data_IF_132995892239
#
_entry.id   IF_132995892239
#
_cell.length_a   1.000
_cell.length_b   1.000
_cell.length_c   1.000
_cell.angle_alpha   90.00
_cell.angle_beta   90.00
_cell.angle_gamma   90.00
#
_symmetry.space_group_name_H-M   'P 1'
#
loop_
_entity.id
_entity.type
_entity.pdbx_description
1 polymer ?
#
# COMPACT_ATOMS: atom_id res chain seq x y z
N UNK A 1 -17.51 0.40 -0.99
CA UNK A 1 -17.12 1.14 -2.54
C UNK A 1 -17.03 0.30 -3.60
N UNK A 2 -17.68 0.48 -4.89
CA UNK A 2 -17.92 -0.08 -6.22
C UNK A 2 -16.42 0.36 -7.07
N UNK A 3 -15.84 -0.72 -7.40
CA UNK A 3 -14.99 -0.41 -8.47
C UNK A 3 -15.02 -1.04 -9.65
N UNK A 4 -15.13 -0.39 -10.89
CA UNK A 4 -15.12 -1.30 -12.14
C UNK A 4 -13.73 -1.46 -13.03
N UNK A 5 -13.73 -2.47 -13.57
CA UNK A 5 -11.88 -2.67 -14.07
C UNK A 5 -12.52 -3.15 -15.39
N UNK A 6 -12.08 -2.60 -16.95
CA UNK A 6 -11.65 -3.31 -17.74
C UNK A 6 -11.18 -4.66 -17.93
N UNK A 7 -11.75 -5.82 -18.18
CA UNK A 7 -10.34 -6.83 -18.67
C UNK A 7 -10.00 -6.86 -19.93
N UNK A 8 -9.05 -7.56 -20.03
CA UNK A 8 -8.27 -8.19 -21.48
C UNK A 8 -9.38 -8.92 -21.68
N UNK A 9 -9.47 -8.82 -23.40
CA UNK A 9 -10.30 -9.76 -24.34
C UNK A 9 -9.69 -11.42 -24.00
N UNK A 10 -8.77 -11.64 -23.70
CA UNK A 10 -8.79 -13.24 -23.26
C UNK A 10 -9.20 -13.10 -21.85
N UNK A 11 -9.84 -12.67 -21.09
CA UNK A 11 -10.92 -13.10 -19.95
C UNK A 11 -12.17 -13.61 -20.71
N UNK A 12 -12.75 -13.55 -21.48
CA UNK A 12 -13.99 -13.68 -21.69
C UNK A 12 -15.23 -12.09 -21.63
N UNK A 13 -15.04 -11.64 -20.60
CA UNK A 13 -15.85 -10.36 -19.95
C UNK A 13 -15.71 -9.79 -20.37
N UNK A 14 -15.95 -8.34 -20.78
CA UNK A 14 -15.15 -7.10 -21.21
C UNK A 14 -14.92 -6.08 -19.56
N UNK A 15 -15.97 -6.00 -18.50
CA UNK A 15 -15.82 -5.67 -17.65
C UNK A 15 -16.03 -6.32 -16.29
N UNK A 16 -15.53 -6.21 -14.84
CA UNK A 16 -15.28 -6.79 -13.75
C UNK A 16 -15.69 -5.93 -12.87
N UNK A 17 -16.91 -5.74 -12.28
CA UNK A 17 -17.26 -5.10 -10.50
C UNK A 17 -17.19 -5.92 -9.49
N UNK A 18 -16.72 -4.76 -8.60
CA UNK A 18 -15.68 -5.60 -7.44
C UNK A 18 -16.72 -4.73 -6.41
N UNK A 19 -17.48 -5.26 -5.21
CA UNK A 19 -17.64 -4.39 -3.89
C UNK A 19 -16.63 -4.50 -3.29
N UNK A 20 -16.11 -3.08 -2.63
CA UNK A 20 -14.99 -3.14 -1.66
C UNK A 20 -15.31 -2.90 -0.27
N UNK A 21 -15.35 -3.20 0.50
CA UNK A 21 -15.58 -3.65 2.17
C UNK A 21 -14.67 -2.98 2.61
N UNK A 22 -13.58 -3.14 2.51
CA UNK A 22 -12.64 -3.08 3.35
C UNK A 22 -11.34 -2.28 2.74
N UNK A 23 -10.71 -1.19 3.41
CA UNK A 23 -9.50 -0.20 2.56
C UNK A 23 -8.32 -0.31 3.77
N UNK A 24 -7.22 -0.88 3.70
CA UNK A 24 -5.76 -0.79 4.18
C UNK A 24 -5.00 0.16 3.69
N UNK A 25 -4.31 0.85 4.34
CA UNK A 25 -3.32 1.80 3.66
C UNK A 25 -2.02 1.39 4.71
N UNK A 26 -0.88 1.10 3.82
CA UNK A 26 0.34 0.12 3.97
C UNK A 26 1.52 1.09 3.80
N UNK A 27 2.40 1.74 4.75
CA UNK A 27 3.64 2.52 4.33
C UNK A 27 4.61 1.74 5.02
N UNK A 28 6.13 2.01 4.17
CA UNK A 28 7.10 1.17 4.60
C UNK A 28 7.18 -0.14 3.88
N UNK A 29 6.42 -0.20 2.90
CA UNK A 29 5.97 -1.63 2.36
C UNK A 29 7.16 -2.33 0.70
N UNK A 30 8.24 -1.04 0.81
CA UNK A 30 9.17 -1.78 0.00
C UNK A 30 9.74 -3.16 0.66
N UNK A 31 10.57 -3.40 -0.90
CA UNK A 31 10.82 -5.21 -1.29
C UNK A 31 12.34 -4.82 -0.31
N UNK A 32 13.25 -4.20 -0.56
CA UNK A 32 14.71 -3.96 0.11
C UNK A 32 14.38 -3.59 1.50
N UNK A 33 14.42 -4.19 2.10
CA UNK A 33 14.14 -3.92 3.90
C UNK A 33 15.47 -2.63 4.01
N UNK A 34 16.29 -2.96 3.60
CA UNK A 34 17.71 -2.09 3.95
C UNK A 34 17.85 -0.85 3.10
N UNK A 35 17.09 -0.31 2.26
CA UNK A 35 16.89 0.77 1.58
C UNK A 35 15.64 1.40 2.77
N UNK A 36 14.75 0.12 3.13
CA UNK A 36 13.93 1.48 4.02
C UNK A 36 14.43 1.88 5.12
N UNK A 37 15.73 0.99 5.70
CA UNK A 37 15.58 1.25 6.84
C UNK A 37 16.87 2.38 7.01
N UNK A 38 17.35 2.65 5.67
CA UNK A 38 18.64 3.37 5.69
C UNK A 38 17.55 4.74 5.09
N UNK A 39 16.59 4.80 4.47
CA UNK A 39 15.93 6.22 4.24
C UNK A 39 15.02 6.40 5.65
N UNK A 40 14.86 5.52 6.44
CA UNK A 40 14.13 5.97 7.73
C UNK A 40 15.24 6.45 8.61
N UNK A 41 16.74 5.70 8.72
CA UNK A 41 17.73 6.71 9.47
C UNK A 41 17.77 8.34 8.61
N UNK A 42 18.12 8.19 7.50
CA UNK A 42 18.31 9.84 6.98
C UNK A 42 17.41 10.57 7.16
N UNK A 43 15.77 10.28 7.62
CA UNK A 43 14.40 10.73 8.08
C UNK A 43 14.59 10.90 9.99
N UNK A 44 15.25 10.61 10.30
CA UNK A 44 15.68 10.87 11.59
C UNK A 44 16.76 11.70 11.98
N UNK A 45 17.64 12.05 11.39
CA UNK A 45 18.93 12.64 11.29
C UNK A 45 18.49 13.92 11.06
N UNK A 46 17.57 14.41 10.21
CA UNK A 46 16.33 15.29 10.18
C UNK A 46 15.10 15.75 10.97
N UNK A 47 15.36 15.32 12.24
CA UNK A 47 14.54 14.46 13.29
C UNK A 47 13.24 14.47 13.28
N UNK A 48 12.48 13.48 11.97
CA UNK A 48 11.26 13.18 11.64
C UNK A 48 11.64 11.85 12.36
N UNK A 49 10.57 11.09 13.67
CA UNK A 49 9.92 10.19 14.32
C UNK A 49 10.16 8.81 13.48
N UNK A 50 10.96 7.78 14.26
CA UNK A 50 10.74 6.78 13.30
C UNK A 50 9.33 6.30 13.23
N UNK A 51 8.80 5.39 12.26
CA UNK A 51 7.57 4.30 12.19
C UNK A 51 7.35 3.70 13.30
N UNK A 52 6.20 3.67 13.79
CA UNK A 52 6.47 2.20 15.38
C UNK A 52 6.42 0.36 14.52
N UNK A 53 6.13 0.63 13.67
CA UNK A 53 6.45 -0.39 12.73
C UNK A 53 6.62 -0.47 11.10
N UNK A 54 7.55 -1.75 10.80
CA UNK A 54 7.97 -1.53 9.42
C UNK A 54 7.75 -3.11 8.85
N UNK A 55 6.46 -3.35 7.75
CA UNK A 55 5.75 -2.30 7.36
C UNK A 55 4.53 -1.99 8.45
N UNK A 56 3.83 -0.59 8.04
CA UNK A 56 2.73 0.07 8.86
C UNK A 56 1.97 -0.25 8.28
N UNK A 57 0.47 -0.69 9.03
CA UNK A 57 -0.53 -0.99 8.64
C UNK A 57 -2.05 0.09 9.02
N UNK A 58 -2.71 0.88 8.48
CA UNK A 58 -3.77 1.57 8.47
C UNK A 58 -4.83 1.06 8.51
N UNK A 59 -6.18 0.38 9.16
CA UNK A 59 -7.49 0.25 9.00
C UNK A 59 -8.22 1.41 8.46
N UNK A 60 -8.84 1.54 7.48
CA UNK A 60 -9.85 2.88 7.42
C UNK A 60 -11.57 2.21 7.83
N UNK A 61 -11.61 3.51 8.35
CA UNK A 61 -13.37 3.10 9.21
C UNK A 61 -14.58 3.25 8.37
#
# INVERSE_FOLDING_TARGET
MRLTFTLPESCGAATLNVEIDHLVIAGWTGRDREAILHHIRELAELGVPQPSAIPLFYRVA
#
